data_IF_100212108667
#
_entry.id   IF_100212108667
#
_cell.length_a   1.000
_cell.length_b   1.000
_cell.length_c   1.000
_cell.angle_alpha   90.00
_cell.angle_beta   90.00
_cell.angle_gamma   90.00
#
_symmetry.space_group_name_H-M   'P 1'
#
loop_
_entity.id
_entity.type
_entity.pdbx_description
1 polymer ?
#
# COMPACT_ATOMS: atom_id res chain seq x y z
N UNK A 1 -18.35 -0.60 -6.21
CA UNK A 1 -17.97 -1.71 -4.99
C UNK A 1 -16.52 -2.87 -5.68
N UNK A 2 -15.64 -2.20 -5.25
CA UNK A 2 -14.61 -2.99 -6.39
C UNK A 2 -14.17 -4.82 -5.96
N UNK A 3 -14.36 -5.64 -6.66
CA UNK A 3 -14.65 -6.57 -6.06
C UNK A 3 -12.69 -6.89 -6.35
N UNK A 4 -11.88 -8.07 -5.40
CA UNK A 4 -10.93 -7.46 -5.86
C UNK A 4 -10.07 -8.74 -6.46
N UNK A 5 -9.08 -8.36 -7.24
CA UNK A 5 -8.18 -9.18 -7.91
C UNK A 5 -8.40 -11.61 -8.10
N UNK A 6 -8.37 -11.21 -6.63
CA UNK A 6 -8.37 -12.46 -6.06
C UNK A 6 -8.68 -12.99 -4.83
N UNK A 7 -9.09 -14.23 -4.21
CA UNK A 7 -9.65 -14.20 -3.01
C UNK A 7 -10.80 -14.79 -2.78
N UNK A 8 -11.25 -15.34 -1.45
CA UNK A 8 -12.43 -15.24 -1.21
C UNK A 8 -12.99 -14.04 -0.60
N UNK A 9 -14.25 -13.78 -0.49
CA UNK A 9 -14.58 -12.13 -0.26
C UNK A 9 -15.18 -12.81 1.23
N UNK A 10 -14.05 -12.55 2.12
CA UNK A 10 -14.49 -12.63 3.70
C UNK A 10 -15.29 -12.10 4.31
N UNK A 11 -15.46 -10.46 3.87
CA UNK A 11 -15.50 -9.22 4.36
C UNK A 11 -16.57 -8.86 3.79
N UNK A 12 -17.08 -9.11 2.52
CA UNK A 12 -18.23 -8.46 2.08
C UNK A 12 -19.36 -8.87 2.01
N UNK A 13 -20.67 -8.39 1.56
CA UNK A 13 -21.90 -9.22 1.07
C UNK A 13 -21.99 -10.49 -0.01
N UNK A 14 -21.44 -10.53 -0.41
CA UNK A 14 -20.84 -11.74 -1.39
C UNK A 14 -19.81 -12.54 -0.65
N UNK A 15 -19.92 -13.21 0.40
CA UNK A 15 -19.05 -13.93 1.50
C UNK A 15 -19.42 -15.44 0.87
N UNK A 16 -18.34 -15.85 0.68
CA UNK A 16 -18.21 -17.49 0.38
C UNK A 16 -18.04 -17.57 -1.01
N UNK A 17 -18.24 -16.54 -2.17
CA UNK A 17 -17.90 -16.60 -3.32
C UNK A 17 -16.57 -16.39 -3.80
N UNK A 18 -15.82 -16.72 -4.32
CA UNK A 18 -14.95 -17.09 -5.12
C UNK A 18 -14.89 -15.80 -6.25
N UNK A 19 -13.83 -14.08 -5.89
CA UNK A 19 -13.27 -13.00 -6.21
C UNK A 19 -12.92 -13.75 -7.61
N UNK A 20 -13.47 -13.63 -8.82
CA UNK A 20 -12.69 -14.14 -10.02
C UNK A 20 -12.30 -12.33 -10.78
N UNK A 21 -11.76 -11.64 -9.85
CA UNK A 21 -10.53 -10.68 -10.68
C UNK A 21 -9.81 -11.37 -11.77
N UNK A 22 -9.93 -10.12 -12.89
CA UNK A 22 -8.77 -11.07 -13.96
C UNK A 22 -8.64 -10.26 -15.20
N UNK A 23 -8.57 -9.92 -15.89
CA UNK A 23 -8.14 -8.87 -17.41
C UNK A 23 -9.64 -8.26 -18.06
N UNK A 24 -10.29 -8.99 -17.75
CA UNK A 24 -11.77 -8.35 -18.49
C UNK A 24 -11.50 -6.77 -17.88
N UNK A 25 -11.26 -6.22 -16.89
CA UNK A 25 -11.77 -5.32 -16.75
C UNK A 25 -10.73 -4.06 -17.10
N UNK A 26 -9.09 -4.31 -17.60
CA UNK A 26 -8.38 -3.63 -18.24
C UNK A 26 -9.26 -3.71 -19.68
N UNK A 27 -9.44 -5.52 -20.55
CA UNK A 27 -9.78 -5.51 -21.32
C UNK A 27 -11.00 -4.38 -21.76
N UNK A 28 -12.01 -4.40 -21.03
CA UNK A 28 -13.52 -3.52 -21.36
C UNK A 28 -12.93 -1.84 -20.96
N UNK A 29 -11.90 -1.92 -20.34
CA UNK A 29 -11.95 -0.26 -20.06
C UNK A 29 -10.88 0.52 -20.42
N UNK A 30 -9.38 -0.49 -21.17
CA UNK A 30 -8.30 0.61 -21.55
C UNK A 30 -8.79 1.04 -22.80
N UNK A 31 -9.59 1.03 -23.75
CA UNK A 31 -10.02 2.13 -24.21
C UNK A 31 -9.71 3.66 -24.01
N UNK A 32 -10.81 4.00 -22.86
CA UNK A 32 -10.71 5.12 -22.02
C UNK A 32 -9.87 5.82 -21.44
N UNK A 33 -9.31 4.82 -20.73
CA UNK A 33 -7.94 4.68 -19.60
C UNK A 33 -7.65 3.73 -19.23
N UNK A 34 -5.89 3.87 -19.11
CA UNK A 34 -5.20 2.83 -18.82
C UNK A 34 -5.23 2.53 -17.09
N UNK A 35 -5.59 1.11 -17.01
CA UNK A 35 -6.60 0.40 -16.30
C UNK A 35 -4.98 -0.87 -16.15
N UNK A 36 -4.39 -0.67 -14.66
CA UNK A 36 -3.78 -1.83 -14.42
C UNK A 36 -4.04 -2.51 -13.54
N UNK A 37 -3.49 -4.12 -13.81
CA UNK A 37 -3.95 -5.07 -12.72
C UNK A 37 -2.83 -5.26 -11.64
N UNK A 38 -2.71 -4.72 -10.19
CA UNK A 38 -1.98 -5.02 -9.38
C UNK A 38 -2.01 -5.96 -8.11
N UNK A 39 -1.05 -6.38 -7.42
CA UNK A 39 -0.80 -6.79 -6.35
C UNK A 39 -1.20 -6.31 -4.87
N UNK A 40 -2.17 -6.74 -4.32
CA UNK A 40 -2.32 -6.53 -2.71
C UNK A 40 -2.01 -6.85 -1.93
N UNK A 41 -0.91 -7.77 -1.96
CA UNK A 41 -0.39 -8.48 -1.06
C UNK A 41 0.24 -7.58 -0.05
N UNK A 42 -0.29 -7.84 1.30
CA UNK A 42 -0.05 -7.11 2.79
C UNK A 42 -0.31 -5.44 2.46
N UNK A 43 -0.74 -5.00 1.66
CA UNK A 43 -1.50 -3.57 1.46
C UNK A 43 -1.99 -2.98 2.47
N UNK A 44 -3.16 -3.65 2.94
CA UNK A 44 -3.65 -3.19 3.93
C UNK A 44 -3.45 -3.42 5.42
N UNK A 45 -2.09 -3.83 5.44
CA UNK A 45 -1.67 -4.80 6.70
C UNK A 45 -0.32 -3.84 6.95
N UNK A 46 0.57 -3.16 6.01
CA UNK A 46 1.49 -2.23 6.18
C UNK A 46 1.64 -1.02 6.42
N UNK A 47 2.50 -0.32 7.30
CA UNK A 47 2.70 0.91 7.29
C UNK A 47 3.60 1.69 6.35
N UNK A 48 3.39 2.91 5.65
CA UNK A 48 3.53 3.51 4.27
C UNK A 48 4.49 3.75 4.70
N UNK A 49 4.72 4.69 5.67
CA UNK A 49 6.20 5.00 6.78
C UNK A 49 7.45 4.55 6.67
N UNK A 50 6.94 3.07 7.57
CA UNK A 50 7.94 2.00 7.99
C UNK A 50 8.17 1.44 7.13
N UNK A 51 7.56 0.41 7.04
CA UNK A 51 7.28 -0.60 6.15
C UNK A 51 7.10 -1.76 7.05
N UNK A 52 6.70 -1.77 8.18
CA UNK A 52 6.47 -2.85 9.57
C UNK A 52 4.46 -3.33 9.20
N UNK A 53 4.32 -4.33 10.06
CA UNK A 53 3.11 -4.59 9.69
C UNK A 53 2.54 -3.41 11.25
N UNK A 54 0.82 -3.18 10.61
CA UNK A 54 0.14 -2.04 10.97
C UNK A 54 -0.85 -3.60 12.44
N UNK A 55 -1.21 -2.87 13.57
CA UNK A 55 -1.83 -3.65 14.66
C UNK A 55 -3.23 -2.75 14.09
N UNK A 56 -4.16 -3.77 14.73
CA UNK A 56 -5.78 -3.21 15.27
C UNK A 56 -5.43 -2.35 15.66
N UNK A 57 -6.69 -1.77 16.04
CA UNK A 57 -7.48 -0.56 17.05
C UNK A 57 -8.01 -1.80 17.79
N UNK A 58 -8.05 -1.60 19.55
CA UNK A 58 -9.25 -2.39 20.00
C UNK A 58 -9.68 -1.29 20.88
N UNK A 59 -11.05 -1.89 21.28
CA UNK A 59 -11.52 -0.69 21.80
C UNK A 59 -12.37 -1.54 23.10
N UNK A 60 -12.67 -1.34 24.45
CA UNK A 60 -13.33 -1.82 25.38
C UNK A 60 -14.84 -2.03 25.13
N UNK A 61 -15.16 -3.18 25.26
CA UNK A 61 -17.20 -2.88 24.92
C UNK A 61 -17.13 -3.50 26.70
N UNK A 62 -18.20 -2.59 27.36
CA UNK A 62 -19.04 -3.92 28.52
C UNK A 62 -20.36 -3.81 28.14
N UNK A 63 -20.54 -5.34 28.69
CA UNK A 63 -21.40 -6.33 28.31
C UNK A 63 -22.07 -6.79 29.48
N UNK A 64 -23.25 -6.92 30.11
CA UNK A 64 -23.59 -7.91 31.16
C UNK A 64 -22.63 -7.67 32.60
N UNK A 65 -22.26 -6.58 32.69
CA UNK A 65 -21.25 -6.32 33.74
C UNK A 65 -20.00 -6.73 33.57
N UNK A 66 -19.51 -7.30 32.39
CA UNK A 66 -18.09 -7.53 31.88
C UNK A 66 -17.60 -6.54 31.06
N UNK A 67 -16.49 -6.45 30.87
CA UNK A 67 -15.48 -5.65 29.95
C UNK A 67 -14.69 -6.50 29.35
N UNK A 68 -14.77 -6.60 27.90
CA UNK A 68 -14.66 -7.24 26.93
C UNK A 68 -13.39 -6.29 26.00
N UNK A 69 -12.37 -6.47 25.35
CA UNK A 69 -11.92 -6.29 24.25
C UNK A 69 -11.93 -7.11 23.19
N UNK A 70 -12.98 -5.84 22.15
CA UNK A 70 -12.97 -6.06 20.79
C UNK A 70 -12.13 -5.11 19.97
N UNK A 71 -11.45 -5.53 18.68
CA UNK A 71 -10.99 -5.37 17.51
C UNK A 71 -11.92 -4.39 16.80
N UNK A 72 -11.44 -3.16 16.48
CA UNK A 72 -12.10 -2.31 15.72
C UNK A 72 -12.08 -2.75 14.23
N UNK A 73 -13.16 -3.15 13.68
CA UNK A 73 -12.72 -3.35 11.78
C UNK A 73 -12.41 -1.84 11.26
N UNK A 74 -12.01 -2.36 9.80
CA UNK A 74 -12.15 -1.43 8.80
C UNK A 74 -10.81 -0.13 9.16
N UNK A 75 -10.09 -0.03 10.38
CA UNK A 75 -8.90 0.42 11.04
C UNK A 75 -7.92 0.20 10.68
N UNK A 76 -6.77 1.00 11.07
CA UNK A 76 -5.41 0.36 11.51
C UNK A 76 -4.94 1.47 12.64
N UNK A 77 -4.19 1.11 13.22
CA UNK A 77 -3.14 2.08 14.34
C UNK A 77 -1.55 1.65 13.66
N UNK A 78 -0.96 2.58 13.86
CA UNK A 78 0.88 2.84 13.76
C UNK A 78 0.91 3.09 15.08
N UNK A 79 1.56 1.72 15.49
CA UNK A 79 2.33 2.02 16.95
C UNK A 79 3.37 2.15 17.55
N UNK A 80 4.10 2.25 16.42
CA UNK A 80 5.87 2.54 16.78
C UNK A 80 5.37 4.34 17.09
N UNK A 81 6.75 4.79 17.88
CA UNK A 81 6.29 5.82 18.42
C UNK A 81 7.23 6.80 17.15
N UNK A 82 8.14 6.25 16.62
CA UNK A 82 8.98 6.50 15.38
C UNK A 82 8.44 7.30 14.23
N UNK A 83 6.88 6.52 14.04
CA UNK A 83 6.29 7.21 12.62
C UNK A 83 5.65 8.17 12.27
N UNK A 84 5.82 8.52 11.39
CA UNK A 84 5.02 10.22 10.92
C UNK A 84 3.94 10.13 11.29
N UNK A 85 3.22 9.54 11.39
CA UNK A 85 1.48 9.24 11.38
C UNK A 85 1.47 9.36 13.25
N UNK A 86 2.27 8.85 14.09
CA UNK A 86 1.98 9.12 15.39
C UNK A 86 2.68 10.17 16.17
N UNK A 87 3.83 10.71 15.24
CA UNK A 87 4.38 12.17 15.50
C UNK A 87 3.36 13.03 15.49
N UNK A 88 2.57 12.88 14.04
CA UNK A 88 1.31 13.98 13.75
C UNK A 88 -0.05 13.38 14.49
N UNK A 89 0.53 13.01 15.66
CA UNK A 89 -1.19 12.70 16.30
C UNK A 89 -2.71 11.94 15.37
N UNK A 90 -2.04 11.37 14.33
CA UNK A 90 -2.50 11.06 13.55
C UNK A 90 -2.33 9.56 13.62
N UNK A 91 -2.33 8.64 14.39
CA UNK A 91 -1.62 7.33 14.66
C UNK A 91 -3.22 6.39 14.02
N UNK A 92 -4.23 6.32 13.99
CA UNK A 92 -5.33 5.67 13.26
C UNK A 92 -5.79 6.07 12.13
N UNK A 93 -5.52 4.97 10.91
CA UNK A 93 -6.02 5.30 9.89
C UNK A 93 -7.05 4.28 9.24
N UNK A 94 -8.30 5.10 8.76
CA UNK A 94 -8.86 4.02 7.85
C UNK A 94 -7.95 3.11 7.01
N UNK A 95 -8.51 1.42 6.91
CA UNK A 95 -7.65 0.88 5.80
C UNK A 95 -7.57 0.72 4.41
N UNK A 96 -8.67 1.29 4.13
CA UNK A 96 -8.90 1.07 2.64
C UNK A 96 -8.17 2.49 1.75
N UNK A 97 -7.92 3.36 3.01
CA UNK A 97 -6.97 4.59 2.62
C UNK A 97 -5.39 4.20 2.61
N UNK A 98 -5.08 3.30 3.18
CA UNK A 98 -4.09 2.86 3.61
C UNK A 98 -4.22 1.93 1.92
N UNK A 99 -4.39 1.05 2.31
CA UNK A 99 -4.35 -0.31 1.02
C UNK A 99 -4.45 0.85 -0.53
N UNK A 100 -5.28 1.83 -0.73
CA UNK A 100 -5.21 2.01 -2.05
C UNK A 100 -3.94 3.10 -1.88
N UNK A 101 -3.49 3.63 -1.30
CA UNK A 101 -1.99 4.56 -1.31
C UNK A 101 -1.24 3.56 -1.32
N UNK A 102 -0.90 2.32 -0.92
CA UNK A 102 0.26 1.31 -0.94
C UNK A 102 0.08 0.52 -2.04
N UNK A 103 -1.34 0.50 -2.43
CA UNK A 103 -1.03 0.05 -4.03
C UNK A 103 -0.80 0.64 -5.15
N UNK A 104 -1.33 2.23 -4.78
CA UNK A 104 -0.46 2.84 -5.94
C UNK A 104 0.83 2.93 -5.51
N UNK A 105 1.23 3.15 -4.60
CA UNK A 105 2.96 2.94 -4.29
C UNK A 105 3.65 2.28 -5.03
N UNK A 106 3.12 0.57 -4.70
CA UNK A 106 3.93 -0.25 -4.77
C UNK A 106 3.72 -0.53 -6.74
N UNK A 107 2.26 -0.27 -7.33
CA UNK A 107 2.30 -0.12 -8.39
C UNK A 107 3.47 1.17 -9.20
N UNK A 108 3.50 1.90 -9.06
CA UNK A 108 4.53 3.04 -9.45
C UNK A 108 5.98 2.23 -9.20
N UNK A 109 6.43 1.96 -8.45
CA UNK A 109 7.41 1.62 -8.02
C UNK A 109 7.94 0.10 -9.00
N UNK A 110 6.77 -0.47 -9.46
CA UNK A 110 6.99 -1.72 -10.23
C UNK A 110 6.78 -0.76 -11.95
N UNK A 111 6.11 -0.14 -12.09
CA UNK A 111 6.16 0.27 -13.29
C UNK A 111 7.67 1.46 -13.28
N UNK A 112 8.03 1.96 -12.60
CA UNK A 112 9.37 3.08 -12.90
C UNK A 112 10.77 1.75 -12.34
N UNK A 113 10.80 0.72 -12.00
CA UNK A 113 11.72 -0.30 -11.07
C UNK A 113 11.59 -0.95 -11.54
N UNK A 114 10.67 -1.93 -11.90
CA UNK A 114 10.63 -3.33 -12.53
C UNK A 114 10.67 -3.96 -11.41
N UNK A 115 10.08 -3.70 -9.97
CA UNK A 115 10.40 -3.79 -8.95
C UNK A 115 9.74 -3.05 -7.57
N UNK A 116 8.27 -4.02 -7.00
CA UNK A 116 7.77 -3.33 -6.06
C UNK A 116 8.71 -3.80 -4.52
N UNK A 117 8.17 -2.71 -3.67
CA UNK A 117 9.03 -2.92 -2.19
C UNK A 117 8.97 -4.09 -1.30
N UNK A 118 9.76 -4.52 -0.87
CA UNK A 118 10.14 -6.06 -0.59
C UNK A 118 8.99 -6.35 0.34
N UNK A 119 8.26 -5.39 1.29
CA UNK A 119 7.35 -5.79 2.00
C UNK A 119 5.81 -6.07 1.34
N UNK A 120 5.80 -5.94 0.11
CA UNK A 120 4.31 -6.03 -0.89
C UNK A 120 5.06 -6.91 -1.68
N UNK A 121 6.10 -7.62 -2.01
CA UNK A 121 6.30 -8.50 -2.97
C UNK A 121 5.27 -10.19 -1.73
N UNK A 122 4.79 -10.63 -2.65
CA UNK A 122 4.70 -12.15 -2.08
C UNK A 122 5.51 -13.24 -2.34
N UNK A 123 6.27 -12.86 -3.29
CA UNK A 123 7.50 -13.94 -3.31
C UNK A 123 9.49 -13.25 -2.84
N UNK A 124 8.98 -12.65 -0.95
CA UNK A 124 10.17 -11.69 -0.43
C UNK A 124 11.70 -12.80 -0.89
N UNK A 125 12.92 -11.97 -1.64
CA UNK A 125 13.99 -12.83 -1.53
C UNK A 125 14.96 -11.68 -1.66
N UNK A 126 15.58 -12.29 -1.22
CA UNK A 126 17.77 -11.38 -1.15
C UNK A 126 17.87 -10.77 -2.98
N UNK A 127 17.60 -11.36 -3.53
CA UNK A 127 17.72 -11.20 -4.73
C UNK A 127 16.51 -9.84 -5.25
N UNK A 128 15.54 -9.87 -5.16
CA UNK A 128 14.05 -9.22 -5.37
C UNK A 128 14.74 -7.77 -4.73
N UNK A 129 15.17 -8.12 -3.33
CA UNK A 129 15.25 -6.92 -2.23
C UNK A 129 16.32 -5.80 -2.95
N UNK A 130 17.88 -6.27 -3.25
CA UNK A 130 18.85 -6.13 -3.71
C UNK A 130 18.64 -5.33 -4.90
N UNK A 131 17.51 -5.76 -5.94
CA UNK A 131 17.07 -5.27 -7.40
C UNK A 131 16.44 -4.14 -7.22
N UNK A 132 15.32 -4.10 -6.35
CA UNK A 132 14.68 -2.90 -5.96
C UNK A 132 15.30 -2.04 -5.44
N UNK A 133 16.71 -2.31 -4.67
CA UNK A 133 17.88 -0.49 -3.79
C UNK A 133 18.43 -0.42 -4.96
N UNK A 134 18.76 -1.50 -5.71
CA UNK A 134 19.92 -0.74 -6.70
C UNK A 134 19.11 -0.15 -7.86
N UNK A 135 18.00 -0.39 -8.17
CA UNK A 135 16.95 0.30 -9.18
C UNK A 135 16.64 1.74 -8.71
N UNK A 136 16.24 1.55 -7.41
CA UNK A 136 15.60 2.49 -6.66
C UNK A 136 16.71 4.14 -6.59
N UNK A 137 18.40 3.30 -5.98
CA UNK A 137 19.53 4.11 -6.38
C UNK A 137 19.68 4.80 -7.43
N UNK A 138 19.66 3.92 -8.45
CA UNK A 138 20.26 4.43 -10.11
C UNK A 138 18.90 5.82 -10.24
N UNK A 139 17.46 5.89 -9.81
CA UNK A 139 16.83 6.47 -10.10
C UNK A 139 17.42 7.88 -9.53
N UNK A 140 17.99 7.76 -8.07
CA UNK A 140 17.61 9.18 -7.45
C UNK A 140 18.95 9.42 -8.07
N UNK A 141 19.92 8.93 -8.29
CA UNK A 141 21.34 9.13 -8.64
C UNK A 141 20.76 10.16 -10.46
N UNK A 142 20.05 9.41 -10.61
CA UNK A 142 20.23 9.94 -12.21
C UNK A 142 19.29 11.54 -12.28
N UNK A 143 18.37 11.71 -11.42
CA UNK A 143 17.81 12.92 -10.91
C UNK A 143 17.89 13.93 -10.65
N UNK A 144 19.86 14.17 -9.91
CA UNK A 144 20.32 14.86 -9.48
C UNK A 144 21.33 15.51 -10.67
N UNK A 145 21.68 14.65 -11.43
CA UNK A 145 22.60 15.32 -13.04
C UNK A 145 21.59 16.17 -14.02
N UNK A 146 20.62 16.41 -13.16
CA UNK A 146 20.49 17.80 -13.72
C UNK A 146 21.21 19.13 -14.02
N UNK A 147 21.43 19.61 -14.73
CA UNK A 147 22.61 21.08 -14.63
C UNK A 147 22.07 22.22 -14.62
N UNK A 148 21.68 22.64 -13.26
CA UNK A 148 21.44 24.14 -12.89
C UNK A 148 21.50 24.96 -13.99
N UNK A 149 19.84 25.16 -14.24
CA UNK A 149 19.66 26.34 -15.67
C UNK A 149 20.58 27.61 -15.07
N UNK A 150 21.65 28.13 -15.35
CA UNK A 150 22.51 29.09 -15.23
C UNK A 150 21.52 30.69 -15.43
N UNK A 151 21.08 30.55 -14.58
CA UNK A 151 20.20 32.29 -14.67
C UNK A 151 21.48 32.83 -14.61
N UNK A 152 22.42 33.16 -15.55
CA UNK A 152 23.46 34.21 -15.82
C UNK A 152 23.28 34.38 -17.23
N UNK A 153 22.08 35.30 -17.35
CA UNK A 153 21.82 36.02 -18.70
C UNK A 153 20.88 36.60 -18.71
N UNK A 154 20.86 37.78 -17.69
CA UNK A 154 19.49 39.19 -18.29
C UNK A 154 20.26 40.71 -17.59
N UNK A 155 21.04 41.18 -18.77
CA UNK A 155 21.80 42.05 -19.15
C UNK A 155 20.72 43.33 -18.51
#
# INVERSE_FOLDING_TARGET
MFVGDRGLSISSRIKGFMCYGGQWKPKKHNFYTAVCITNEHNTSQTCIYRFNKLSHPVRTIHRNGASQLRTINGAFVYDNPSCVSVQAKKAVKRRDTVSAMVIGLSDLTTFLFGATFPPFDPKVSQSNTNKFKTNAASFFTANEDWPAVDNSNTS
#
